data_IF_019599649928
#
_entry.id   IF_019599649928
#
_cell.length_a   1.000
_cell.length_b   1.000
_cell.length_c   1.000
_cell.angle_alpha   90.00
_cell.angle_beta   90.00
_cell.angle_gamma   90.00
#
_symmetry.space_group_name_H-M   'P 1'
#
loop_
_entity.id
_entity.type
_entity.pdbx_description
1 polymer ?
2 non-polymer ?
3 water ?
#
# COMPACT_ATOMS: atom_id res chain seq x y z
N UNK A 2 -0.56 -11.86 -3.03
CA UNK A 2 0.69 -12.36 -2.38
C UNK A 2 1.84 -11.36 -2.41
N UNK A 3 2.95 -11.75 -1.79
CA UNK A 3 4.15 -10.92 -1.71
C UNK A 3 5.38 -11.65 -2.25
N UNK A 4 6.23 -10.89 -2.93
CA UNK A 4 7.47 -11.35 -3.53
C UNK A 4 8.59 -10.40 -3.08
N UNK A 5 9.78 -10.94 -2.83
CA UNK A 5 10.95 -10.12 -2.54
C UNK A 5 11.93 -10.23 -3.71
N UNK A 6 12.21 -9.11 -4.37
CA UNK A 6 13.21 -9.11 -5.43
C UNK A 6 14.44 -8.29 -5.05
N UNK A 7 15.60 -8.82 -5.40
CA UNK A 7 16.87 -8.17 -5.11
C UNK A 7 17.22 -7.10 -6.11
N UNK A 8 17.51 -5.90 -5.60
CA UNK A 8 18.02 -4.82 -6.44
C UNK A 8 19.51 -4.61 -6.16
N UNK A 9 20.32 -4.78 -7.20
CA UNK A 9 21.76 -4.60 -7.12
C UNK A 9 22.10 -3.11 -7.18
N UNK A 10 22.59 -2.57 -6.07
CA UNK A 10 22.89 -1.15 -5.97
C UNK A 10 24.36 -0.90 -5.63
N UNK A 11 24.98 0.05 -6.31
CA UNK A 11 26.34 0.42 -5.95
C UNK A 11 26.30 1.24 -4.65
N UNK A 12 27.44 1.36 -3.97
CA UNK A 12 27.48 2.00 -2.66
C UNK A 12 27.05 3.46 -2.70
N UNK A 13 27.44 4.17 -3.76
CA UNK A 13 27.01 5.57 -3.92
C UNK A 13 25.48 5.67 -3.91
N UNK A 14 24.80 4.82 -4.68
CA UNK A 14 23.33 4.82 -4.71
C UNK A 14 22.75 4.45 -3.35
N UNK A 15 23.28 3.39 -2.73
CA UNK A 15 22.81 2.94 -1.43
C UNK A 15 22.88 4.08 -0.39
N UNK A 16 24.00 4.81 -0.38
CA UNK A 16 24.17 5.91 0.58
C UNK A 16 23.27 7.10 0.28
N UNK A 17 23.05 7.37 -1.00
CA UNK A 17 22.11 8.42 -1.43
C UNK A 17 20.68 8.13 -0.96
N UNK A 18 20.27 6.87 -1.10
CA UNK A 18 18.95 6.41 -0.65
C UNK A 18 18.88 6.58 0.87
N UNK A 19 19.89 6.09 1.56
CA UNK A 19 19.92 6.18 3.02
C UNK A 19 19.82 7.63 3.50
N UNK A 20 20.58 8.52 2.86
CA UNK A 20 20.59 9.94 3.23
C UNK A 20 19.24 10.61 3.00
N UNK A 21 18.67 10.40 1.82
CA UNK A 21 17.39 10.98 1.45
C UNK A 21 16.24 10.41 2.29
N UNK A 22 16.29 9.11 2.57
CA UNK A 22 15.24 8.49 3.38
C UNK A 22 15.24 9.08 4.79
N UNK A 23 16.43 9.20 5.38
CA UNK A 23 16.54 9.79 6.72
C UNK A 23 15.97 11.22 6.75
N UNK A 24 16.28 12.00 5.72
CA UNK A 24 15.81 13.39 5.62
C UNK A 24 14.29 13.51 5.61
N UNK A 25 13.62 12.49 5.10
CA UNK A 25 12.14 12.48 5.05
C UNK A 25 11.51 11.56 6.10
N UNK A 26 12.30 11.17 7.10
CA UNK A 26 11.86 10.31 8.22
C UNK A 26 11.33 8.94 7.82
N UNK A 27 11.98 8.36 6.82
CA UNK A 27 11.60 7.08 6.26
C UNK A 27 12.79 6.12 6.26
N UNK A 28 12.51 4.86 5.93
CA UNK A 28 13.53 3.84 5.76
C UNK A 28 13.92 3.81 4.29
N UNK A 29 15.12 3.29 3.97
CA UNK A 29 15.46 3.07 2.57
C UNK A 29 14.41 2.22 1.83
N UNK A 30 13.86 1.21 2.51
CA UNK A 30 12.88 0.31 1.86
C UNK A 30 11.65 1.09 1.43
N UNK A 31 11.11 1.91 2.33
CA UNK A 31 9.98 2.77 2.02
C UNK A 31 10.27 3.68 0.81
N UNK A 32 11.42 4.35 0.83
CA UNK A 32 11.83 5.24 -0.26
C UNK A 32 11.85 4.52 -1.61
N UNK A 33 12.44 3.33 -1.64
CA UNK A 33 12.50 2.55 -2.88
C UNK A 33 11.09 2.22 -3.36
N UNK A 34 10.23 1.81 -2.43
CA UNK A 34 8.85 1.48 -2.78
C UNK A 34 8.09 2.69 -3.31
N UNK A 35 8.29 3.83 -2.65
CA UNK A 35 7.65 5.07 -3.08
C UNK A 35 8.14 5.50 -4.47
N UNK A 36 9.45 5.38 -4.69
CA UNK A 36 10.06 5.65 -5.99
C UNK A 36 9.39 4.82 -7.06
N UNK A 37 9.20 3.53 -6.78
CA UNK A 37 8.56 2.62 -7.72
C UNK A 37 7.13 3.06 -8.04
N UNK A 38 6.33 3.29 -6.99
CA UNK A 38 4.94 3.73 -7.17
C UNK A 38 4.82 5.01 -8.01
N UNK A 39 5.65 6.00 -7.70
CA UNK A 39 5.63 7.27 -8.41
C UNK A 39 6.03 7.10 -9.87
N UNK A 40 7.07 6.30 -10.11
CA UNK A 40 7.52 6.08 -11.47
C UNK A 40 6.48 5.32 -12.29
N UNK A 41 5.91 4.26 -11.71
CA UNK A 41 4.86 3.49 -12.40
C UNK A 41 3.66 4.37 -12.80
N UNK A 42 3.23 5.24 -11.90
CA UNK A 42 2.09 6.11 -12.17
C UNK A 42 2.38 7.04 -13.36
N UNK A 43 3.57 7.62 -13.38
CA UNK A 43 3.97 8.53 -14.46
C UNK A 43 4.08 7.76 -15.78
N UNK A 44 4.62 6.55 -15.71
CA UNK A 44 4.75 5.67 -16.86
C UNK A 44 3.40 5.22 -17.45
N UNK A 45 2.43 4.96 -16.58
CA UNK A 45 1.13 4.44 -16.99
C UNK A 45 0.13 5.51 -17.48
N UNK A 46 0.38 6.78 -17.15
CA UNK A 46 -0.58 7.86 -17.45
C UNK A 46 -0.55 8.34 -18.91
N UNK A 47 -1.72 8.64 -19.47
CA UNK A 47 -1.83 9.23 -20.82
C UNK A 47 -1.46 10.71 -20.80
N UNK A 48 -0.72 11.16 -21.80
CA UNK A 48 -0.33 12.57 -21.87
C UNK A 48 -1.19 13.35 -22.85
N UNK B 2 32.10 -2.58 -4.90
CA UNK B 2 31.15 -1.70 -4.16
C UNK B 2 29.75 -1.80 -4.71
N UNK B 3 29.19 -3.01 -4.66
CA UNK B 3 27.83 -3.30 -5.12
C UNK B 3 27.19 -4.33 -4.18
N UNK B 4 25.99 -4.00 -3.70
CA UNK B 4 25.24 -4.90 -2.83
C UNK B 4 23.82 -5.12 -3.34
N UNK B 5 23.28 -6.30 -3.07
CA UNK B 5 21.91 -6.63 -3.45
C UNK B 5 20.97 -6.41 -2.27
N UNK B 6 20.04 -5.48 -2.45
CA UNK B 6 19.00 -5.22 -1.45
C UNK B 6 17.68 -5.86 -1.86
N UNK B 7 16.99 -6.47 -0.90
CA UNK B 7 15.67 -7.04 -1.14
C UNK B 7 14.58 -6.00 -0.99
N UNK B 8 13.72 -5.89 -2.00
CA UNK B 8 12.53 -5.05 -1.90
C UNK B 8 11.27 -5.92 -1.96
N UNK B 9 10.46 -5.80 -0.91
CA UNK B 9 9.25 -6.58 -0.74
C UNK B 9 8.10 -5.88 -1.44
N UNK B 10 7.53 -6.54 -2.44
CA UNK B 10 6.44 -5.96 -3.22
C UNK B 10 5.30 -6.95 -3.37
N UNK B 11 4.08 -6.43 -3.36
CA UNK B 11 2.94 -7.30 -3.59
C UNK B 11 2.92 -7.73 -5.05
N UNK B 12 2.13 -8.75 -5.35
CA UNK B 12 2.10 -9.33 -6.68
C UNK B 12 1.57 -8.37 -7.72
N UNK B 13 0.59 -7.55 -7.33
CA UNK B 13 0.05 -6.51 -8.21
C UNK B 13 1.14 -5.54 -8.69
N UNK B 14 1.97 -5.06 -7.77
CA UNK B 14 3.10 -4.17 -8.12
C UNK B 14 4.15 -4.88 -8.99
N UNK B 15 4.50 -6.10 -8.62
CA UNK B 15 5.46 -6.88 -9.38
C UNK B 15 4.99 -7.00 -10.83
N UNK B 16 3.71 -7.32 -11.00
CA UNK B 16 3.15 -7.47 -12.32
C UNK B 16 3.12 -6.15 -13.10
N UNK B 17 2.88 -5.04 -12.40
CA UNK B 17 2.92 -3.72 -13.02
C UNK B 17 4.33 -3.40 -13.50
N UNK B 18 5.33 -3.73 -12.69
CA UNK B 18 6.75 -3.56 -13.07
C UNK B 18 7.10 -4.40 -14.30
N UNK B 19 6.76 -5.69 -14.26
CA UNK B 19 7.03 -6.59 -15.38
C UNK B 19 6.41 -6.09 -16.69
N UNK B 20 5.14 -5.69 -16.62
CA UNK B 20 4.43 -5.20 -17.82
C UNK B 20 5.07 -3.92 -18.36
N UNK B 21 5.33 -2.97 -17.47
CA UNK B 21 5.96 -1.70 -17.85
C UNK B 21 7.36 -1.87 -18.43
N UNK B 22 8.19 -2.70 -17.79
CA UNK B 22 9.57 -2.92 -18.23
C UNK B 22 9.59 -3.46 -19.66
N UNK B 23 8.74 -4.46 -19.91
CA UNK B 23 8.65 -5.09 -21.23
C UNK B 23 8.29 -4.06 -22.29
N UNK B 24 7.28 -3.22 -21.99
CA UNK B 24 6.81 -2.19 -22.93
C UNK B 24 7.92 -1.23 -23.38
N UNK B 25 8.79 -0.86 -22.45
CA UNK B 25 9.89 0.07 -22.74
C UNK B 25 11.21 -0.65 -23.06
N UNK B 26 11.13 -1.96 -23.32
CA UNK B 26 12.29 -2.79 -23.70
C UNK B 26 13.41 -2.79 -22.67
N UNK B 27 12.99 -2.83 -21.40
CA UNK B 27 13.89 -2.83 -20.27
C UNK B 27 13.62 -4.05 -19.40
N UNK B 28 14.53 -4.28 -18.46
CA UNK B 28 14.37 -5.31 -17.45
C UNK B 28 13.67 -4.67 -16.25
N UNK B 29 12.96 -5.47 -15.44
CA UNK B 29 12.40 -4.93 -14.20
C UNK B 29 13.47 -4.29 -13.32
N UNK B 30 14.67 -4.87 -13.30
CA UNK B 30 15.77 -4.31 -12.52
C UNK B 30 16.09 -2.87 -12.96
N UNK B 31 16.22 -2.68 -14.26
CA UNK B 31 16.45 -1.35 -14.80
C UNK B 31 15.35 -0.37 -14.39
N UNK B 32 14.10 -0.84 -14.47
CA UNK B 32 12.93 -0.02 -14.20
C UNK B 32 13.00 0.47 -12.75
N UNK B 33 13.32 -0.45 -11.84
CA UNK B 33 13.43 -0.09 -10.42
C UNK B 33 14.55 0.94 -10.18
N UNK B 34 15.73 0.70 -10.75
CA UNK B 34 16.83 1.67 -10.63
C UNK B 34 16.47 3.05 -11.21
N UNK B 35 15.85 3.06 -12.39
CA UNK B 35 15.39 4.30 -13.02
C UNK B 35 14.43 5.05 -12.10
N UNK B 36 13.47 4.30 -11.53
CA UNK B 36 12.53 4.83 -10.52
C UNK B 36 13.28 5.50 -9.36
N UNK B 37 14.24 4.76 -8.80
CA UNK B 37 15.07 5.24 -7.70
C UNK B 37 15.81 6.52 -8.07
N UNK B 38 16.51 6.52 -9.21
CA UNK B 38 17.29 7.70 -9.61
C UNK B 38 16.40 8.92 -9.84
N UNK B 39 15.23 8.70 -10.43
CA UNK B 39 14.27 9.77 -10.69
C UNK B 39 13.76 10.39 -9.38
N UNK B 40 13.44 9.53 -8.42
CA UNK B 40 12.94 9.98 -7.13
C UNK B 40 14.05 10.67 -6.33
N UNK B 41 15.26 10.09 -6.36
CA UNK B 41 16.43 10.71 -5.70
C UNK B 41 16.77 12.07 -6.30
N UNK B 42 16.70 12.19 -7.63
CA UNK B 42 16.93 13.49 -8.27
C UNK B 42 15.91 14.52 -7.76
N UNK B 43 14.66 14.10 -7.58
CA UNK B 43 13.61 15.01 -7.09
C UNK B 43 13.76 15.41 -5.62
N UNK B 44 14.22 14.49 -4.77
CA UNK B 44 14.48 14.82 -3.37
C UNK B 44 15.76 15.64 -3.18
N UNK B 45 16.83 15.26 -3.87
CA UNK B 45 18.14 15.93 -3.76
C UNK B 45 18.16 17.33 -4.38
N UNK B 46 17.31 17.55 -5.38
CA UNK B 46 17.19 18.85 -6.03
C UNK B 46 16.75 19.95 -5.06
N UNK B 47 16.09 19.53 -3.98
CA UNK B 47 15.66 20.42 -2.91
C UNK B 47 16.40 20.11 -1.61
N UNK C 2 7.33 -5.24 9.64
CA UNK C 2 6.74 -5.73 8.30
C UNK C 2 5.22 -5.83 8.26
N UNK C 3 4.72 -7.06 8.31
CA UNK C 3 3.29 -7.38 8.12
C UNK C 3 2.75 -8.22 9.29
N UNK C 4 1.49 -7.96 9.65
CA UNK C 4 0.77 -8.74 10.66
C UNK C 4 -0.66 -8.99 10.18
N UNK C 5 -1.23 -10.14 10.56
CA UNK C 5 -2.61 -10.44 10.18
C UNK C 5 -3.56 -10.14 11.34
N UNK C 6 -4.47 -9.18 11.13
CA UNK C 6 -5.46 -8.79 12.13
C UNK C 6 -6.79 -9.49 11.88
N UNK C 7 -7.41 -9.97 12.95
CA UNK C 7 -8.71 -10.64 12.82
C UNK C 7 -9.88 -9.70 13.05
N UNK C 8 -10.82 -9.69 12.11
CA UNK C 8 -12.01 -8.85 12.21
C UNK C 8 -13.26 -9.74 12.28
N UNK C 9 -14.02 -9.60 13.37
CA UNK C 9 -15.24 -10.37 13.57
C UNK C 9 -16.41 -9.69 12.88
N UNK C 10 -17.01 -10.38 11.92
CA UNK C 10 -18.10 -9.82 11.12
C UNK C 10 -19.22 -10.82 11.02
N UNK C 11 -20.46 -10.34 11.04
CA UNK C 11 -21.57 -11.26 10.78
C UNK C 11 -21.56 -11.70 9.31
N UNK C 12 -22.18 -12.84 9.03
CA UNK C 12 -22.13 -13.37 7.68
C UNK C 12 -22.77 -12.41 6.67
N UNK C 13 -23.78 -11.66 7.10
CA UNK C 13 -24.41 -10.65 6.24
C UNK C 13 -23.36 -9.64 5.74
N UNK C 14 -22.52 -9.16 6.65
CA UNK C 14 -21.45 -8.21 6.30
C UNK C 14 -20.39 -8.84 5.39
N UNK C 15 -19.99 -10.06 5.71
CA UNK C 15 -19.03 -10.81 4.89
C UNK C 15 -19.53 -10.92 3.44
N UNK C 16 -20.81 -11.25 3.29
CA UNK C 16 -21.40 -11.38 1.95
C UNK C 16 -21.56 -10.04 1.23
N UNK C 17 -21.88 -8.97 1.98
CA UNK C 17 -21.92 -7.62 1.41
C UNK C 17 -20.54 -7.24 0.86
N UNK C 18 -19.49 -7.56 1.62
CA UNK C 18 -18.11 -7.29 1.17
C UNK C 18 -17.77 -8.06 -0.11
N UNK C 19 -18.02 -9.37 -0.10
CA UNK C 19 -17.75 -10.19 -1.28
C UNK C 19 -18.49 -9.70 -2.52
N UNK C 20 -19.77 -9.36 -2.34
CA UNK C 20 -20.61 -8.90 -3.45
C UNK C 20 -20.11 -7.57 -3.99
N UNK C 21 -19.83 -6.63 -3.09
CA UNK C 21 -19.32 -5.30 -3.48
C UNK C 21 -17.96 -5.39 -4.17
N UNK C 22 -17.06 -6.22 -3.62
CA UNK C 22 -15.74 -6.42 -4.20
C UNK C 22 -15.85 -6.96 -5.61
N UNK C 23 -16.66 -8.00 -5.80
CA UNK C 23 -16.81 -8.58 -7.13
C UNK C 23 -17.35 -7.56 -8.14
N UNK C 24 -18.30 -6.73 -7.72
CA UNK C 24 -18.93 -5.74 -8.62
C UNK C 24 -17.88 -4.78 -9.19
N UNK C 25 -16.91 -4.41 -8.35
CA UNK C 25 -15.86 -3.46 -8.72
C UNK C 25 -14.55 -4.15 -9.15
N UNK C 26 -14.64 -5.45 -9.43
CA UNK C 26 -13.50 -6.26 -9.93
C UNK C 26 -12.31 -6.33 -8.99
N UNK C 27 -12.62 -6.46 -7.71
CA UNK C 27 -11.61 -6.53 -6.66
C UNK C 27 -11.88 -7.76 -5.79
N UNK C 28 -10.98 -8.01 -4.85
CA UNK C 28 -11.12 -9.07 -3.87
C UNK C 28 -11.64 -8.47 -2.55
N UNK C 29 -12.24 -9.31 -1.68
CA UNK C 29 -12.65 -8.84 -0.35
C UNK C 29 -11.49 -8.23 0.42
N UNK C 30 -10.30 -8.83 0.33
CA UNK C 30 -9.13 -8.32 1.05
C UNK C 30 -8.81 -6.91 0.59
N UNK C 31 -8.80 -6.67 -0.71
CA UNK C 31 -8.53 -5.34 -1.27
C UNK C 31 -9.57 -4.34 -0.76
N UNK C 32 -10.84 -4.73 -0.80
CA UNK C 32 -11.94 -3.86 -0.34
C UNK C 32 -11.75 -3.46 1.12
N UNK C 33 -11.42 -4.43 1.97
CA UNK C 33 -11.25 -4.12 3.39
C UNK C 33 -10.10 -3.13 3.59
N UNK C 34 -8.99 -3.38 2.91
CA UNK C 34 -7.84 -2.50 3.02
C UNK C 34 -8.20 -1.08 2.55
N UNK C 35 -8.92 -0.98 1.43
CA UNK C 35 -9.33 0.32 0.88
C UNK C 35 -10.22 1.06 1.88
N UNK C 36 -11.16 0.33 2.49
CA UNK C 36 -12.06 0.89 3.50
C UNK C 36 -11.26 1.50 4.64
N UNK C 37 -10.25 0.76 5.10
CA UNK C 37 -9.39 1.20 6.19
C UNK C 37 -8.64 2.48 5.80
N UNK C 38 -8.00 2.48 4.63
CA UNK C 38 -7.23 3.65 4.18
C UNK C 38 -8.13 4.88 4.06
N UNK C 39 -9.35 4.65 3.56
CA UNK C 39 -10.33 5.72 3.38
C UNK C 39 -10.74 6.31 4.72
N UNK C 40 -11.06 5.43 5.68
CA UNK C 40 -11.50 5.88 7.00
C UNK C 40 -10.39 6.60 7.75
N UNK C 41 -9.16 6.08 7.67
CA UNK C 41 -8.00 6.72 8.34
C UNK C 41 -7.74 8.11 7.77
N UNK C 42 -7.92 8.25 6.45
CA UNK C 42 -7.75 9.55 5.80
C UNK C 42 -8.78 10.54 6.34
N UNK C 43 -10.02 10.07 6.52
CA UNK C 43 -11.11 10.88 7.07
C UNK C 43 -10.81 11.35 8.50
N UNK C 44 -10.29 10.43 9.31
CA UNK C 44 -9.97 10.71 10.71
C UNK C 44 -8.74 11.59 10.87
N UNK C 45 -7.68 11.25 10.14
CA UNK C 45 -6.39 11.95 10.25
C UNK C 45 -6.46 13.39 9.76
N UNK C 46 -7.29 13.64 8.75
CA UNK C 46 -7.50 14.99 8.24
C UNK C 46 -8.47 15.80 9.11
N UNK C 47 -8.25 15.77 10.43
CA UNK C 47 -9.01 16.57 11.39
C UNK C 47 -8.08 17.39 12.27
N UNK D 2 -24.80 -15.98 11.55
CA UNK D 2 -23.52 -16.46 12.13
C UNK D 2 -22.46 -15.39 12.07
N UNK D 3 -21.27 -15.72 12.57
CA UNK D 3 -20.12 -14.82 12.62
C UNK D 3 -18.88 -15.51 12.04
N UNK D 4 -18.05 -14.75 11.34
CA UNK D 4 -16.74 -15.23 10.90
C UNK D 4 -15.67 -14.19 11.18
N UNK D 5 -14.49 -14.66 11.57
CA UNK D 5 -13.33 -13.81 11.69
C UNK D 5 -12.61 -13.81 10.35
N UNK D 6 -12.61 -12.65 9.70
CA UNK D 6 -11.85 -12.44 8.47
C UNK D 6 -10.45 -11.97 8.83
N UNK D 7 -9.44 -12.63 8.27
CA UNK D 7 -8.06 -12.23 8.46
C UNK D 7 -7.67 -11.16 7.47
N UNK D 8 -7.21 -10.02 7.99
CA UNK D 8 -6.72 -8.94 7.15
C UNK D 8 -5.24 -8.71 7.39
N UNK D 9 -4.45 -8.86 6.33
CA UNK D 9 -3.01 -8.66 6.39
C UNK D 9 -2.69 -7.20 6.12
N UNK D 10 -2.08 -6.55 7.11
CA UNK D 10 -1.79 -5.13 7.05
C UNK D 10 -0.33 -4.93 7.38
N UNK D 11 0.32 -3.98 6.72
CA UNK D 11 1.68 -3.68 7.11
C UNK D 11 1.64 -2.98 8.47
N UNK D 12 2.75 -3.06 9.20
CA UNK D 12 2.79 -2.50 10.54
C UNK D 12 2.53 -0.99 10.56
N UNK D 13 2.96 -0.29 9.50
CA UNK D 13 2.68 1.15 9.39
C UNK D 13 1.17 1.46 9.46
N UNK D 14 0.37 0.73 8.69
CA UNK D 14 -1.09 0.87 8.71
C UNK D 14 -1.66 0.54 10.09
N UNK D 15 -1.20 -0.56 10.68
CA UNK D 15 -1.60 -0.94 12.03
C UNK D 15 -1.33 0.17 13.07
N UNK D 16 -0.18 0.85 12.95
CA UNK D 16 0.17 1.98 13.85
C UNK D 16 -0.78 3.15 13.66
N UNK D 17 -1.15 3.43 12.41
CA UNK D 17 -2.10 4.49 12.10
C UNK D 17 -3.45 4.16 12.71
N UNK D 18 -3.86 2.90 12.59
CA UNK D 18 -5.11 2.43 13.17
C UNK D 18 -5.11 2.60 14.70
N UNK D 19 -4.04 2.13 15.33
CA UNK D 19 -3.89 2.25 16.78
C UNK D 19 -3.89 3.70 17.27
N UNK D 20 -3.16 4.57 16.56
CA UNK D 20 -3.08 5.98 16.94
C UNK D 20 -4.44 6.67 16.79
N UNK D 21 -5.12 6.39 15.68
CA UNK D 21 -6.42 6.98 15.41
C UNK D 21 -7.48 6.46 16.38
N UNK D 22 -7.43 5.16 16.66
CA UNK D 22 -8.38 4.55 17.57
C UNK D 22 -8.21 5.12 18.97
N UNK D 23 -6.97 5.27 19.45
CA UNK D 23 -6.76 5.86 20.78
C UNK D 23 -7.31 7.29 20.86
N UNK D 24 -7.13 8.05 19.79
CA UNK D 24 -7.58 9.44 19.75
C UNK D 24 -9.10 9.56 19.89
N UNK D 25 -9.84 8.57 19.38
CA UNK D 25 -11.30 8.59 19.44
C UNK D 25 -11.85 7.67 20.52
N UNK D 26 -10.96 7.10 21.34
CA UNK D 26 -11.36 6.20 22.44
C UNK D 26 -12.21 5.02 21.93
N UNK D 27 -11.70 4.36 20.90
CA UNK D 27 -12.30 3.15 20.34
C UNK D 27 -11.20 2.09 20.22
N UNK D 28 -11.60 0.83 20.09
CA UNK D 28 -10.62 -0.24 19.88
C UNK D 28 -10.20 -0.24 18.41
N UNK D 29 -8.96 -0.69 18.12
CA UNK D 29 -8.57 -0.89 16.72
C UNK D 29 -9.57 -1.75 15.93
N UNK D 30 -10.09 -2.79 16.57
CA UNK D 30 -11.11 -3.66 15.96
C UNK D 30 -12.38 -2.87 15.59
N UNK D 31 -12.87 -2.05 16.52
CA UNK D 31 -14.04 -1.20 16.27
C UNK D 31 -13.80 -0.29 15.04
N UNK D 32 -12.62 0.32 14.99
CA UNK D 32 -12.25 1.23 13.91
C UNK D 32 -12.26 0.51 12.56
N UNK D 33 -11.67 -0.68 12.50
CA UNK D 33 -11.72 -1.46 11.24
C UNK D 33 -13.17 -1.79 10.84
N UNK D 34 -13.98 -2.21 11.80
CA UNK D 34 -15.37 -2.53 11.51
C UNK D 34 -16.13 -1.31 10.99
N UNK D 35 -15.92 -0.15 11.64
CA UNK D 35 -16.57 1.09 11.22
C UNK D 35 -16.14 1.50 9.81
N UNK D 36 -14.85 1.36 9.54
CA UNK D 36 -14.28 1.62 8.22
C UNK D 36 -14.98 0.78 7.15
N UNK D 37 -15.16 -0.52 7.43
CA UNK D 37 -15.90 -1.43 6.53
C UNK D 37 -17.36 -0.99 6.32
N UNK D 38 -18.07 -0.68 7.41
CA UNK D 38 -19.46 -0.24 7.29
C UNK D 38 -19.59 1.05 6.49
N UNK D 39 -18.69 2.01 6.76
CA UNK D 39 -18.70 3.30 6.07
C UNK D 39 -18.47 3.13 4.58
N UNK D 40 -17.46 2.34 4.24
CA UNK D 40 -17.12 2.13 2.85
C UNK D 40 -18.24 1.40 2.12
N UNK D 41 -18.81 0.37 2.75
CA UNK D 41 -19.94 -0.35 2.14
C UNK D 41 -21.16 0.55 1.91
N UNK D 42 -21.45 1.43 2.86
CA UNK D 42 -22.52 2.42 2.68
C UNK D 42 -22.24 3.31 1.46
N UNK D 43 -20.98 3.70 1.29
CA UNK D 43 -20.55 4.56 0.17
C UNK D 43 -20.74 3.86 -1.17
N UNK D 44 -20.33 2.59 -1.23
CA UNK D 44 -20.41 1.79 -2.46
C UNK D 44 -21.86 1.49 -2.81
N UNK D 45 -22.67 1.22 -1.79
CA UNK D 45 -24.06 0.81 -1.98
C UNK D 45 -25.04 1.98 -2.19
N UNK D 46 -24.68 3.18 -1.74
CA UNK D 46 -25.54 4.35 -1.92
C UNK D 46 -25.31 5.03 -3.26
N UNK D 47 -26.28 4.88 -4.16
CA UNK D 47 -26.20 5.45 -5.50
C UNK D 47 -27.02 6.74 -5.62
N UNK D 48 -27.43 7.29 -4.47
CA UNK D 48 -28.29 8.49 -4.42
C UNK D 48 -27.64 9.74 -5.01
N UNK D 49 -26.30 9.75 -5.02
CA UNK D 49 -25.52 10.91 -5.44
C UNK D 49 -25.34 11.00 -6.96
X LIG E 1 5.08 4.17 -0.41
X LIG E 1 6.05 3.42 0.15
X LIG E 1 5.48 2.36 0.77
X LIG E 1 4.14 2.44 0.61
X LIG E 1 3.89 3.58 -0.14
X LIG F 1 18.35 4.03 -14.96
X LIG F 1 18.24 2.70 -14.67
X LIG F 1 19.48 2.18 -14.57
X LIG F 1 20.38 3.16 -14.79
X LIG F 1 19.67 4.33 -15.04
X LIG G 1 -6.60 -0.09 -1.47
X LIG G 1 -6.77 -1.40 -1.17
X LIG G 1 -5.58 -2.04 -1.23
X LIG G 1 -4.64 -1.13 -1.58
X LIG G 1 -5.29 0.09 -1.73
X LIG H 1 -18.34 -1.50 15.22
X LIG H 1 -18.07 -0.40 14.49
X LIG H 1 -19.22 0.14 14.04
X LIG H 1 -20.23 -0.64 14.48
X LIG H 1 -19.68 -1.68 15.23
#
# INVERSE_FOLDING_TARGET
>A
MGTTTMGVKLDDATRERIKSAATRIDRTPHWLIKQAIFSYLEQLENSDTLPE
>B
MGTTTMGVKLDDATRERIKSAATRIDRTPHWLIKQAIFSYLEQLENSDTLPE
>C
MGTTTMGVKLDDATRERIKSAATRIDRTPHWLIKQAIFSYLEQLENSDTLPE
>D
MGTTTMGVKLDDATRERIKSAATRIDRTPHWLIKQAIFSYLEQLENSDTLPE
>E hetero
1 IMD N1 C2 N3 C4 C5
>F hetero
1 IMD N1 C2 N3 C4 C5
>G hetero
1 IMD N1 C2 N3 C4 C5
>H hetero
1 IMD N1 C2 N3 C4 C5
#
